data_IF_803787748399
#
_entry.id   IF_803787748399
#
_cell.length_a   1.000
_cell.length_b   1.000
_cell.length_c   1.000
_cell.angle_alpha   90.00
_cell.angle_beta   90.00
_cell.angle_gamma   90.00
#
_symmetry.space_group_name_H-M   'P 1'
#
loop_
_entity.id
_entity.type
_entity.pdbx_description
1 polymer ?
#
# COMPACT_ATOMS: atom_id res chain seq x y z
N UNK A 1 -17.16 42.99 12.45
CA UNK A 1 -15.76 42.83 11.75
C UNK A 1 -15.67 40.93 11.99
N UNK A 2 -16.27 40.84 10.79
CA UNK A 2 -16.71 39.58 10.59
C UNK A 2 -15.36 38.99 9.63
N UNK A 3 -14.84 37.74 10.45
CA UNK A 3 -14.28 36.76 10.19
C UNK A 3 -14.95 36.35 8.36
N UNK A 4 -14.10 36.50 7.45
CA UNK A 4 -14.20 35.88 6.01
C UNK A 4 -13.78 34.26 6.44
N UNK A 5 -14.41 33.51 6.33
CA UNK A 5 -14.22 32.02 6.26
C UNK A 5 -14.54 31.65 4.47
N UNK A 6 -13.23 31.29 4.26
CA UNK A 6 -12.95 31.01 3.02
C UNK A 6 -12.97 29.24 3.10
N UNK A 7 -14.38 29.15 2.79
CA UNK A 7 -14.42 27.55 2.99
C UNK A 7 -14.20 27.21 1.69
N UNK A 8 -12.43 26.63 1.40
CA UNK A 8 -11.90 25.73 -0.22
C UNK A 8 -12.24 24.28 -0.15
N UNK A 9 -13.63 24.31 -0.81
CA UNK A 9 -13.85 23.18 -0.97
C UNK A 9 -13.25 22.61 -2.15
N UNK A 10 -12.21 21.37 -1.64
CA UNK A 10 -11.38 21.06 -2.21
C UNK A 10 -12.16 19.94 -3.63
N UNK A 11 -11.83 20.42 -4.76
CA UNK A 11 -12.43 19.74 -6.00
C UNK A 11 -12.15 18.05 -5.70
N UNK A 12 -13.51 17.39 -5.58
CA UNK A 12 -14.08 16.18 -5.68
C UNK A 12 -13.21 15.58 -6.79
N UNK A 13 -11.65 15.00 -6.84
CA UNK A 13 -11.01 14.72 -7.86
C UNK A 13 -11.48 13.47 -8.54
N UNK A 14 -13.21 13.25 -9.21
CA UNK A 14 -14.31 12.06 -9.20
C UNK A 14 -13.48 10.85 -10.12
N UNK A 15 -12.47 11.53 -10.86
CA UNK A 15 -11.78 10.44 -12.08
C UNK A 15 -10.33 10.60 -11.89
N UNK A 16 -9.15 9.72 -11.77
CA UNK A 16 -7.85 9.68 -11.78
C UNK A 16 -7.61 8.78 -13.15
N UNK A 17 -8.09 9.22 -14.42
CA UNK A 17 -8.41 8.51 -15.26
C UNK A 17 -6.47 7.85 -15.47
N UNK A 18 -5.20 8.55 -15.46
CA UNK A 18 -3.81 8.25 -15.49
C UNK A 18 -3.62 6.88 -14.89
N UNK A 19 -4.22 7.08 -13.33
CA UNK A 19 -3.81 6.11 -12.72
C UNK A 19 -4.73 5.00 -12.70
N UNK A 20 -6.15 4.92 -13.22
CA UNK A 20 -7.12 3.66 -14.03
C UNK A 20 -6.11 3.17 -14.38
N UNK A 21 -6.17 4.27 -15.79
CA UNK A 21 -5.27 3.25 -17.04
C UNK A 21 -4.06 2.62 -17.03
N UNK A 22 -3.14 3.52 -16.10
CA UNK A 22 -2.11 2.56 -15.87
C UNK A 22 -2.12 1.59 -15.26
N UNK A 23 -3.09 1.14 -13.73
CA UNK A 23 -3.43 -0.11 -13.32
C UNK A 23 -4.51 -1.22 -13.96
N UNK A 24 -4.86 -0.45 -14.80
CA UNK A 24 -5.50 -1.05 -15.83
C UNK A 24 -4.70 -2.19 -16.94
N UNK A 25 -4.09 -1.01 -17.86
CA UNK A 25 -2.77 -1.96 -18.53
C UNK A 25 -1.67 -3.18 -17.97
N UNK A 26 -1.45 -2.38 -16.54
CA UNK A 26 -0.69 -3.58 -15.55
C UNK A 26 -1.29 -4.76 -15.24
N UNK A 27 -2.48 -4.77 -15.34
CA UNK A 27 -3.64 -6.07 -15.09
C UNK A 27 -3.55 -6.65 -16.26
N UNK A 28 -3.76 -5.85 -17.55
CA UNK A 28 -3.83 -6.82 -18.37
C UNK A 28 -3.11 -7.19 -19.97
N UNK A 29 -1.57 -6.76 -19.13
CA UNK A 29 -0.15 -7.53 -19.71
C UNK A 29 0.39 -8.48 -19.14
N UNK A 30 0.01 -9.82 -19.25
CA UNK A 30 0.07 -10.65 -18.60
C UNK A 30 1.82 -11.03 -19.21
N UNK A 31 2.39 -10.02 -20.13
CA UNK A 31 3.92 -10.19 -19.83
C UNK A 31 4.18 -9.06 -19.52
N UNK A 32 4.41 -8.19 -18.59
CA UNK A 32 4.57 -7.11 -17.67
C UNK A 32 6.01 -7.70 -16.72
N UNK A 33 5.53 -9.07 -16.93
CA UNK A 33 7.20 -10.02 -16.34
C UNK A 33 8.30 -9.79 -17.33
N UNK A 34 9.40 -8.93 -16.90
CA UNK A 34 10.66 -9.03 -16.63
C UNK A 34 11.57 -8.50 -17.73
N UNK A 35 10.38 -6.83 -18.02
CA UNK A 35 11.73 -5.73 -19.01
C UNK A 35 11.59 -4.27 -17.76
N UNK A 36 12.51 -4.02 -16.64
CA UNK A 36 12.96 -3.09 -16.37
C UNK A 36 12.63 -2.13 -17.58
N UNK A 37 11.66 -1.17 -18.02
CA UNK A 37 11.61 -0.33 -18.48
C UNK A 37 12.84 1.06 -17.78
N UNK A 38 14.09 1.09 -18.55
CA UNK A 38 14.77 1.97 -17.74
C UNK A 38 14.64 3.33 -17.76
N UNK A 39 13.90 3.92 -16.98
CA UNK A 39 13.83 5.53 -16.66
C UNK A 39 15.28 5.73 -17.12
N UNK A 40 14.94 6.91 -17.54
CA UNK A 40 16.33 7.61 -18.53
C UNK A 40 17.73 7.80 -17.42
N UNK A 41 18.45 7.35 -17.80
CA UNK A 41 19.90 7.85 -16.63
C UNK A 41 20.10 9.31 -16.72
N UNK A 42 20.51 9.68 -15.73
CA UNK A 42 21.90 10.56 -15.22
C UNK A 42 22.53 10.31 -14.15
N UNK A 43 23.42 10.11 -15.13
CA UNK A 43 25.35 10.12 -14.58
C UNK A 43 25.01 8.13 -13.94
N UNK A 44 26.02 7.25 -14.92
CA UNK A 44 26.81 6.19 -14.37
C UNK A 44 27.91 6.57 -13.80
N UNK A 45 27.82 5.70 -13.02
CA UNK A 45 29.09 5.80 -11.99
C UNK A 45 29.18 3.83 -11.64
N UNK A 46 30.06 2.77 -11.50
CA UNK A 46 29.94 1.69 -11.23
C UNK A 46 30.59 0.97 -10.17
N UNK A 47 29.80 1.07 -9.12
CA UNK A 47 30.30 -0.10 -8.46
C UNK A 47 29.59 -1.02 -7.66
N UNK A 48 29.21 -1.73 -7.73
CA UNK A 48 28.54 -2.83 -6.34
C UNK A 48 27.19 -3.12 -6.02
N UNK A 49 26.52 -4.09 -6.79
CA UNK A 49 25.24 -4.55 -5.69
C UNK A 49 24.46 -3.14 -4.77
N UNK A 50 23.89 -2.05 -5.73
CA UNK A 50 22.89 -1.69 -4.91
C UNK A 50 21.66 -2.04 -5.01
N UNK A 51 21.40 -2.56 -4.02
CA UNK A 51 19.86 -2.99 -3.68
C UNK A 51 18.68 -2.06 -4.13
N UNK A 52 18.51 -1.04 -5.16
CA UNK A 52 17.19 -0.67 -5.39
C UNK A 52 16.06 -1.15 -4.21
N UNK A 53 15.59 0.24 -3.92
CA UNK A 53 14.64 -0.09 -3.37
C UNK A 53 12.99 -0.43 -3.62
N UNK A 54 13.44 -0.25 -5.30
CA UNK A 54 11.63 -0.48 -6.15
C UNK A 54 12.85 -1.54 -7.45
N UNK A 55 13.14 -2.52 -7.39
CA UNK A 55 13.79 -3.25 -7.87
C UNK A 55 11.81 -4.26 -8.86
N UNK A 56 11.07 -3.59 -9.50
CA UNK A 56 10.28 -4.16 -10.61
C UNK A 56 9.05 -3.35 -10.02
N UNK A 57 9.24 -2.26 -10.02
CA UNK A 57 8.19 -1.62 -10.16
C UNK A 57 8.42 -0.33 -11.47
N UNK A 58 7.48 -0.06 -12.28
CA UNK A 58 7.48 0.94 -13.71
C UNK A 58 6.84 2.10 -13.04
N UNK A 59 7.29 3.09 -13.93
CA UNK A 59 7.10 4.26 -13.80
C UNK A 59 6.35 4.61 -15.14
N UNK A 60 5.35 5.75 -14.60
CA UNK A 60 4.56 6.76 -15.39
C UNK A 60 5.07 8.32 -15.39
N UNK A 61 5.52 9.09 -16.06
CA UNK A 61 5.89 10.83 -15.84
C UNK A 61 7.12 10.59 -15.41
N UNK A 62 7.30 10.97 -14.62
CA UNK A 62 8.79 12.14 -14.49
C UNK A 62 8.93 11.71 -12.98
N UNK A 63 9.80 11.01 -12.29
CA UNK A 63 10.08 10.44 -11.02
C UNK A 63 11.68 10.82 -10.67
N UNK A 64 12.02 11.35 -9.78
CA UNK A 64 13.91 11.34 -9.05
C UNK A 64 14.08 10.18 -8.33
N UNK A 65 15.53 9.99 -8.68
CA UNK A 65 15.78 9.11 -7.79
C UNK A 65 16.97 9.64 -6.73
N UNK A 66 16.95 9.97 -5.73
CA UNK A 66 17.62 10.31 -4.53
C UNK A 66 18.15 9.36 -3.83
N UNK A 67 19.74 9.65 -3.39
CA UNK A 67 20.27 9.28 -2.26
C UNK A 67 20.34 9.80 -0.82
N UNK A 68 20.80 9.20 -0.06
CA UNK A 68 20.98 9.50 1.23
C UNK A 68 22.33 10.59 1.64
N UNK A 69 22.93 10.59 0.59
CA UNK A 69 23.82 11.08 0.79
C UNK A 69 23.98 12.87 0.55
N UNK A 70 22.77 13.31 0.00
CA UNK A 70 22.21 14.13 -0.44
C UNK A 70 21.19 15.38 0.20
N UNK A 71 20.11 13.83 0.17
CA UNK A 71 18.82 13.91 0.75
C UNK A 71 18.14 13.02 1.94
N UNK A 72 17.07 13.58 2.02
CA UNK A 72 16.63 12.71 3.54
C UNK A 72 16.03 11.52 2.62
N UNK A 73 16.33 10.53 3.47
CA UNK A 73 16.09 8.74 3.14
C UNK A 73 15.03 8.51 4.27
N UNK A 74 13.28 8.13 4.26
CA UNK A 74 13.30 7.74 4.88
C UNK A 74 13.38 6.14 5.34
N UNK A 75 14.06 5.39 4.67
CA UNK A 75 14.81 4.22 5.07
C UNK A 75 15.70 4.05 3.76
N UNK A 76 16.59 2.79 4.54
CA UNK A 76 18.17 3.22 3.72
C UNK A 76 18.53 3.80 2.88
N UNK A 77 18.93 3.62 1.85
CA UNK A 77 20.31 4.79 0.79
C UNK A 77 19.52 5.46 0.05
N UNK A 78 18.65 5.01 -0.93
CA UNK A 78 17.88 5.99 -1.82
C UNK A 78 16.37 5.40 -1.62
N UNK A 79 15.54 6.67 -2.33
CA UNK A 79 14.03 6.67 -2.41
C UNK A 79 13.79 7.45 -3.70
N UNK A 80 12.48 6.72 -3.97
CA UNK A 80 11.85 7.77 -5.88
C UNK A 80 11.26 9.00 -4.77
N UNK A 81 11.52 9.86 -5.33
CA UNK A 81 10.12 11.07 -5.22
C UNK A 81 9.77 11.16 -6.75
N UNK A 82 8.35 11.60 -6.52
CA UNK A 82 7.13 11.54 -7.33
C UNK A 82 7.25 13.13 -7.16
N UNK A 83 7.99 13.83 -8.59
CA UNK A 83 7.81 14.99 -9.02
C UNK A 83 6.94 15.53 -9.28
N UNK A 84 6.63 16.16 -8.88
CA UNK A 84 4.88 17.26 -8.94
C UNK A 84 5.22 18.21 -10.30
N UNK A 85 4.30 18.33 -11.11
CA UNK A 85 4.41 19.00 -12.43
C UNK A 85 3.89 18.39 -13.71
N UNK A 86 3.79 16.96 -13.60
CA UNK A 86 3.17 16.28 -14.57
C UNK A 86 2.42 14.58 -13.79
N UNK A 87 1.49 13.70 -14.00
CA UNK A 87 0.97 12.68 -13.32
C UNK A 87 2.59 12.18 -13.29
N UNK A 88 2.89 11.75 -11.97
CA UNK A 88 3.90 10.88 -11.75
C UNK A 88 3.75 9.62 -10.96
N UNK A 89 4.07 8.67 -11.79
CA UNK A 89 3.35 7.20 -10.73
C UNK A 89 4.38 6.57 -11.07
N UNK A 90 4.20 5.66 -9.91
CA UNK A 90 5.38 4.33 -9.53
C UNK A 90 4.10 3.08 -9.41
N UNK A 91 3.92 2.14 -10.07
CA UNK A 91 3.35 1.07 -9.78
C UNK A 91 4.17 -0.75 -10.01
N UNK A 92 3.65 -1.15 -9.67
CA UNK A 92 4.11 -3.03 -9.76
C UNK A 92 2.49 -3.65 -9.67
N UNK A 93 3.21 -4.81 -10.25
CA UNK A 93 2.13 -6.21 -10.35
C UNK A 93 2.01 -6.92 -8.97
N UNK A 94 1.45 -7.64 -8.12
CA UNK A 94 1.81 -8.57 -6.76
C UNK A 94 0.60 -9.46 -7.38
N UNK A 95 0.89 -10.91 -7.18
CA UNK A 95 0.27 -12.27 -6.64
C UNK A 95 -0.39 -12.14 -5.58
N UNK A 96 -1.52 -12.40 -5.19
CA UNK A 96 -2.58 -12.13 -4.02
C UNK A 96 -3.22 -13.44 -4.20
N UNK A 97 -3.80 -13.63 -2.78
CA UNK A 97 -4.41 -14.84 -2.72
C UNK A 97 -6.44 -14.43 -2.64
N UNK A 98 -7.08 -14.73 -3.93
CA UNK A 98 -8.44 -13.62 -4.07
C UNK A 98 -8.86 -13.97 -2.39
N UNK A 99 -9.77 -13.21 -1.80
CA UNK A 99 -10.82 -13.60 -0.58
C UNK A 99 -9.98 -12.69 0.77
N UNK A 100 -8.47 -13.11 0.34
CA UNK A 100 -7.53 -13.11 1.70
C UNK A 100 -7.62 -11.35 2.06
N UNK A 101 -7.68 -10.82 3.18
CA UNK A 101 -7.50 -9.54 3.50
C UNK A 101 -5.37 -9.24 3.88
N UNK A 102 -5.06 -7.64 3.10
CA UNK A 102 -3.43 -7.55 3.14
C UNK A 102 -4.00 -6.07 4.13
N UNK A 103 -2.74 -5.82 4.76
CA UNK A 103 -2.50 -4.42 5.39
C UNK A 103 -0.68 -4.15 3.58
N UNK A 104 -1.04 -3.08 3.00
CA UNK A 104 -0.30 -2.48 2.66
C UNK A 104 0.22 -0.78 3.90
N UNK A 105 1.40 -1.17 3.77
CA UNK A 105 2.09 0.23 4.74
C UNK A 105 3.43 0.45 4.20
N UNK A 106 3.08 1.85 4.04
CA UNK A 106 4.66 2.52 3.34
C UNK A 106 4.79 3.68 3.80
N UNK A 107 5.90 4.49 3.61
CA UNK A 107 6.48 5.97 4.48
C UNK A 107 6.55 6.78 3.37
N UNK A 108 5.27 7.98 3.74
CA UNK A 108 5.09 9.31 2.72
C UNK A 108 6.44 10.17 3.41
N UNK A 109 7.09 11.15 2.60
CA UNK A 109 7.90 11.88 3.52
C UNK A 109 8.45 13.34 2.40
N UNK A 110 9.01 13.99 2.61
CA UNK A 110 10.01 15.04 1.60
C UNK A 110 11.83 14.90 1.82
N UNK A 111 12.05 15.07 0.81
CA UNK A 111 13.61 14.79 0.11
C UNK A 111 14.55 15.77 1.08
N UNK A 112 14.16 16.92 2.43
CA UNK A 112 14.98 17.70 2.73
C UNK A 112 15.28 18.57 1.38
N UNK A 113 14.95 19.04 0.50
CA UNK A 113 15.69 19.69 -0.29
C UNK A 113 14.83 21.03 -0.55
N UNK A 114 14.07 21.76 0.26
CA UNK A 114 13.19 22.72 0.40
C UNK A 114 11.93 22.67 0.24
N UNK A 115 11.75 21.61 -0.44
CA UNK A 115 10.56 22.17 -1.16
C UNK A 115 9.11 21.73 -0.07
N UNK A 116 8.71 23.19 -0.13
CA UNK A 116 7.70 23.17 0.85
C UNK A 116 6.40 23.49 0.16
N UNK A 117 5.30 22.66 0.86
CA UNK A 117 4.13 22.46 0.06
C UNK A 117 3.21 21.48 0.92
N UNK A 118 1.50 21.31 0.44
CA UNK A 118 0.61 20.26 0.76
C UNK A 118 1.32 19.19 -0.62
N UNK A 119 1.64 18.09 -0.09
CA UNK A 119 1.82 16.75 -0.30
C UNK A 119 0.54 16.14 -0.24
N UNK A 120 0.19 15.37 -1.87
CA UNK A 120 -1.15 14.28 -2.07
C UNK A 120 -0.18 13.31 -2.71
N UNK A 121 -0.47 12.09 -1.99
CA UNK A 121 -0.06 10.95 -2.48
C UNK A 121 -1.47 9.89 -2.87
N UNK A 122 -2.08 9.53 -3.94
CA UNK A 122 -2.85 8.56 -4.13
C UNK A 122 -2.05 7.00 -3.96
N UNK A 123 -2.53 6.27 -3.37
CA UNK A 123 -2.41 5.17 -3.23
C UNK A 123 -3.63 3.91 -4.19
N UNK A 124 -3.02 3.32 -4.99
CA UNK A 124 -4.02 2.51 -5.44
C UNK A 124 -3.51 1.20 -5.73
N UNK A 125 -4.60 0.17 -5.03
CA UNK A 125 -4.89 -1.18 -5.57
C UNK A 125 -5.92 -1.88 -5.90
N UNK A 126 -5.81 -2.76 -7.14
CA UNK A 126 -6.61 -3.10 -7.94
C UNK A 126 -7.30 -1.52 -8.70
N UNK A 127 -8.75 -1.50 -8.07
CA UNK A 127 -9.37 -0.76 -8.87
C UNK A 127 -9.79 1.05 -7.70
N UNK A 128 -9.58 0.40 -6.67
CA UNK A 128 -9.41 0.97 -5.19
C UNK A 128 -8.38 2.00 -5.01
N UNK A 129 -8.99 3.35 -4.79
CA UNK A 129 -7.81 4.72 -4.35
C UNK A 129 -8.14 4.90 -3.27
N UNK A 130 -6.93 5.10 -2.30
CA UNK A 130 -6.61 6.00 -1.49
C UNK A 130 -5.98 7.36 -1.21
N UNK A 131 -6.44 8.19 -0.25
CA UNK A 131 -5.84 9.56 -0.80
C UNK A 131 -5.12 10.07 0.57
N UNK A 132 -3.40 10.24 1.00
CA UNK A 132 -2.95 10.52 2.09
C UNK A 132 -2.23 12.03 1.52
N UNK A 133 -2.10 12.47 2.01
CA UNK A 133 -1.94 13.99 2.56
C UNK A 133 -0.86 14.63 3.49
N UNK A 134 0.12 15.60 3.53
CA UNK A 134 1.06 15.85 4.40
C UNK A 134 1.34 16.93 3.95
N UNK A 135 1.61 18.20 5.10
CA UNK A 135 2.09 19.43 4.95
C UNK A 135 3.96 18.96 4.86
N UNK A 136 4.53 19.18 3.88
CA UNK A 136 6.02 19.29 4.08
C UNK A 136 6.65 20.95 4.35
N UNK A 137 7.91 20.90 5.44
CA UNK A 137 8.32 21.92 5.42
C UNK A 137 10.04 22.17 4.67
N UNK A 138 10.12 20.50 3.75
CA UNK A 138 11.52 20.75 2.99
C UNK A 138 12.63 20.39 3.86
N UNK A 139 12.22 19.38 5.02
CA UNK A 139 13.34 19.45 6.38
C UNK A 139 13.49 17.99 6.50
N UNK A 140 13.24 16.81 5.43
CA UNK A 140 13.12 15.67 5.77
C UNK A 140 12.26 15.08 6.44
N UNK A 141 11.13 15.08 6.85
CA UNK A 141 10.30 14.54 7.19
C UNK A 141 9.53 13.47 6.71
N UNK A 142 9.25 12.49 7.57
CA UNK A 142 8.36 11.18 7.12
C UNK A 142 7.57 10.45 7.91
N UNK A 143 5.77 10.03 7.59
CA UNK A 143 5.30 9.84 8.29
C UNK A 143 5.00 8.16 7.52
N UNK A 144 4.35 7.24 8.45
CA UNK A 144 4.05 5.86 8.10
C UNK A 144 2.04 5.76 8.06
N UNK A 145 2.43 5.36 6.50
CA UNK A 145 0.90 4.83 6.45
C UNK A 145 0.49 3.60 6.11
N UNK A 146 -1.09 3.75 6.88
CA UNK A 146 -1.10 2.05 6.00
C UNK A 146 -2.83 1.59 5.57
N UNK A 147 -2.80 0.79 4.98
CA UNK A 147 -4.45 0.72 4.15
C UNK A 147 -4.56 -0.94 4.53
N UNK A 148 -5.92 -1.51 4.78
CA UNK A 148 -6.20 -2.47 4.44
C UNK A 148 -7.40 -2.82 3.61
N UNK A 149 -7.11 -4.19 2.70
CA UNK A 149 -7.91 -4.01 1.52
C UNK A 149 -8.20 -5.93 1.48
N UNK A 150 -9.15 -6.10 0.71
CA UNK A 150 -9.40 -8.02 0.78
C UNK A 150 -9.27 -8.00 -1.24
N UNK A 151 -8.35 -9.05 -1.42
CA UNK A 151 -8.00 -9.49 -2.78
C UNK A 151 -9.29 -9.41 -3.64
N UNK A 152 -9.79 -8.97 -4.77
CA UNK A 152 -10.53 -9.65 -5.35
C UNK A 152 -10.14 -10.09 -6.76
N UNK A 153 -8.90 -9.93 -7.26
CA UNK A 153 -8.40 -10.90 -8.15
C UNK A 153 -6.96 -11.04 -7.85
N UNK A 154 -6.36 -12.07 -8.30
CA UNK A 154 -4.80 -12.54 -8.51
C UNK A 154 -3.94 -11.38 -9.17
N UNK A 155 -3.72 -11.17 -9.72
CA UNK A 155 -3.23 -10.11 -10.04
C UNK A 155 -3.83 -8.65 -10.00
N UNK A 156 -2.99 -7.99 -8.41
CA UNK A 156 -3.08 -6.49 -8.28
C UNK A 156 -2.43 -5.48 -8.80
N UNK A 157 -2.68 -4.76 -9.16
CA UNK A 157 -1.60 -3.36 -9.49
C UNK A 157 -1.34 -2.71 -8.31
N UNK A 158 -0.57 -2.23 -7.86
CA UNK A 158 -0.16 -1.23 -6.61
C UNK A 158 0.54 -0.06 -7.24
N UNK A 159 0.06 1.06 -7.16
CA UNK A 159 0.53 2.08 -7.15
C UNK A 159 0.37 3.44 -6.61
N UNK A 160 1.10 4.40 -6.65
CA UNK A 160 1.60 5.87 -5.89
C UNK A 160 1.72 6.29 -6.77
N UNK A 161 1.05 7.77 -6.77
CA UNK A 161 0.95 8.80 -7.87
C UNK A 161 0.73 9.96 -6.93
N UNK A 162 1.01 11.56 -7.68
CA UNK A 162 1.32 12.84 -7.67
C UNK A 162 0.57 13.52 -8.09
N UNK A 163 -0.08 14.20 -8.53
CA UNK A 163 -0.47 14.92 -9.51
C UNK A 163 -0.64 16.81 -8.87
N UNK A 164 -0.48 16.92 -8.09
CA UNK A 164 -0.12 18.21 -7.71
C UNK A 164 1.50 18.94 -8.00
N UNK A 165 1.31 19.94 -8.57
CA UNK A 165 2.39 20.40 -8.80
C UNK A 165 3.15 21.60 -7.52
N UNK A 166 4.38 21.28 -6.89
CA UNK A 166 5.01 21.91 -6.02
C UNK A 166 6.59 22.28 -6.26
N UNK A 167 6.92 22.86 -6.06
CA UNK A 167 8.50 23.50 -6.64
C UNK A 167 9.45 24.47 -5.32
N UNK A 168 10.04 24.25 -5.55
CA UNK A 168 11.26 25.02 -4.39
C UNK A 168 10.87 26.89 -4.77
N UNK A 169 11.57 27.35 -3.86
CA UNK A 169 11.76 28.82 -4.41
C UNK A 169 12.29 28.88 -5.22
N UNK A 170 13.18 28.44 -6.02
CA UNK A 170 14.05 28.31 -7.39
C UNK A 170 13.44 27.71 -8.51
N UNK A 171 12.04 27.75 -8.23
CA UNK A 171 10.95 26.51 -9.37
C UNK A 171 11.92 25.72 -9.70
N UNK A 172 12.03 24.79 -9.05
CA UNK A 172 12.55 23.46 -9.37
C UNK A 172 11.57 22.41 -8.50
N UNK A 173 10.83 21.47 -9.56
CA UNK A 173 9.37 20.58 -9.26
C UNK A 173 10.23 19.71 -8.52
N UNK A 174 9.31 19.65 -7.47
CA UNK A 174 9.57 18.34 -6.34
C UNK A 174 8.44 18.01 -5.74
N UNK A 175 8.49 17.11 -4.89
CA UNK A 175 7.16 16.22 -4.27
C UNK A 175 7.62 15.25 -3.75
N UNK A 176 6.45 14.47 -3.20
CA UNK A 176 6.20 13.55 -2.18
C UNK A 176 7.44 12.26 -2.28
N UNK A 177 8.25 11.80 -1.43
CA UNK A 177 9.11 10.77 -1.38
C UNK A 177 8.24 9.46 -0.67
N UNK A 178 8.19 8.11 -1.48
CA UNK A 178 7.37 7.22 -1.01
C UNK A 178 8.46 6.24 -1.41
N UNK A 179 8.97 5.54 0.42
CA UNK A 179 9.52 4.46 0.35
C UNK A 179 9.04 3.20 1.74
N UNK A 180 9.80 2.13 1.97
CA UNK A 180 9.29 1.56 2.75
C UNK A 180 7.92 0.69 2.50
N UNK A 181 8.13 0.12 1.32
CA UNK A 181 6.47 -0.28 0.66
C UNK A 181 6.40 -1.85 1.07
N UNK A 182 5.86 -2.32 2.16
CA UNK A 182 5.65 -3.35 2.72
C UNK A 182 4.06 -3.78 2.48
N UNK A 183 3.81 -5.06 1.88
CA UNK A 183 2.30 -5.99 1.91
C UNK A 183 2.66 -7.16 2.78
N UNK A 184 1.57 -7.12 3.94
CA UNK A 184 1.41 -7.86 4.68
C UNK A 184 -0.08 -8.89 4.38
N UNK A 185 0.15 -10.21 4.36
CA UNK A 185 -1.03 -11.14 4.48
C UNK A 185 -1.78 -11.03 5.63
N UNK A 186 -2.73 -10.20 5.86
CA UNK A 186 -3.58 -10.35 7.08
C UNK A 186 -3.79 -11.63 7.10
N UNK A 187 -3.77 -12.68 7.79
CA UNK A 187 -4.32 -14.03 8.48
C UNK A 187 -5.85 -13.80 8.91
N UNK A 188 -7.01 -13.57 8.25
CA UNK A 188 -8.58 -13.79 8.78
C UNK A 188 -8.30 -14.42 9.64
N UNK A 189 -8.18 -14.69 11.07
CA UNK A 189 -8.54 -15.76 11.17
C UNK A 189 -9.98 -15.60 11.68
N UNK A 190 -10.65 -16.54 10.61
CA UNK A 190 -12.03 -16.58 11.39
C UNK A 190 -11.90 -18.59 11.36
N UNK A 191 -11.48 -19.18 12.39
CA UNK A 191 -11.84 -20.47 12.48
C UNK A 191 -13.37 -20.36 12.99
N UNK A 192 -14.37 -20.67 11.75
CA UNK A 192 -15.82 -20.79 12.05
C UNK A 192 -15.82 -22.49 12.61
N UNK A 193 -15.19 -22.63 13.87
CA UNK A 193 -14.99 -23.62 14.64
C UNK A 193 -16.76 -23.48 15.17
N UNK A 194 -17.25 -24.29 14.45
CA UNK A 194 -18.82 -24.77 14.94
C UNK A 194 -18.78 -25.55 16.08
N UNK A 195 -18.25 -24.42 17.41
CA UNK A 195 -18.39 -24.92 18.71
C UNK A 195 -19.92 -24.97 18.81
N UNK A 196 -20.76 -24.71 18.56
CA UNK A 196 -22.42 -25.33 18.60
C UNK A 196 -22.29 -27.26 18.30
N UNK A 197 -21.50 -27.29 17.69
CA UNK A 197 -21.47 -28.68 16.83
C UNK A 197 -20.71 -29.78 17.79
N UNK A 198 -19.60 -29.56 17.97
CA UNK A 198 -18.81 -29.76 19.31
C UNK A 198 -19.63 -29.87 20.77
N UNK A 199 -20.08 -29.04 20.90
CA UNK A 199 -20.80 -29.19 22.45
C UNK A 199 -22.13 -29.59 22.16
N UNK A 200 -22.85 -29.88 21.22
CA UNK A 200 -23.88 -30.55 21.03
C UNK A 200 -23.66 -32.19 20.99
N UNK A 201 -22.61 -32.83 20.58
CA UNK A 201 -22.31 -34.25 20.64
C UNK A 201 -21.61 -34.68 21.65
N UNK A 202 -20.48 -33.76 21.99
CA UNK A 202 -20.05 -33.99 23.72
C UNK A 202 -21.76 -34.27 24.94
N UNK A 203 -22.36 -33.47 24.62
CA UNK A 203 -23.96 -33.15 25.38
C UNK A 203 -24.58 -34.69 25.25
N UNK A 204 -25.11 -34.96 23.94
CA UNK A 204 -25.07 -36.39 23.31
C UNK A 204 -24.40 -37.48 24.29
N UNK A 205 -22.89 -37.62 23.87
CA UNK A 205 -22.22 -38.63 24.53
C UNK A 205 -22.56 -38.73 25.93
N UNK A 206 -22.23 -37.42 26.45
CA UNK A 206 -22.55 -37.67 27.87
C UNK A 206 -23.62 -38.44 28.70
N UNK A 207 -24.63 -37.79 28.09
CA UNK A 207 -25.96 -38.52 27.89
C UNK A 207 -26.11 -39.85 27.76
N UNK A 208 -25.77 -40.38 26.91
CA UNK A 208 -25.82 -41.73 26.15
C UNK A 208 -25.30 -43.01 27.44
N UNK A 209 -23.76 -42.41 27.85
CA UNK A 209 -22.74 -42.99 28.29
C UNK A 209 -23.73 -42.67 29.84
N UNK A 210 -24.09 -41.59 30.55
CA UNK A 210 -25.15 -41.77 31.87
C UNK A 210 -26.12 -43.10 31.85
N UNK A 211 -27.03 -43.25 31.03
CA UNK A 211 -27.81 -43.84 31.00
C UNK A 211 -27.31 -45.28 30.94
N UNK A 212 -26.69 -45.25 29.63
CA UNK A 212 -25.36 -46.78 29.66
C UNK A 212 -25.18 -47.48 31.44
N UNK A 213 -24.78 -46.61 32.00
CA UNK A 213 -23.95 -46.81 33.72
C UNK A 213 -25.05 -46.34 34.28
N UNK A 214 -26.33 -46.25 34.15
CA UNK A 214 -27.23 -46.23 34.89
C UNK A 214 -28.17 -47.76 34.74
N UNK A 215 -28.30 -48.26 33.59
CA UNK A 215 -28.77 -49.60 32.92
C UNK A 215 -27.86 -50.83 33.59
N UNK A 216 -26.80 -50.45 33.69
CA UNK A 216 -25.33 -51.35 33.83
C UNK A 216 -25.58 -51.71 35.64
N UNK A 217 -25.95 -50.32 36.10
CA UNK A 217 -26.07 -50.77 37.37
C UNK A 217 -27.10 -51.77 38.11
N UNK A 218 -28.45 -51.50 37.47
CA UNK A 218 -29.72 -52.10 37.75
C UNK A 218 -29.75 -53.59 37.38
N UNK A 219 -28.68 -53.72 36.23
CA UNK A 219 -28.59 -55.39 35.96
C UNK A 219 -27.69 -56.25 36.60
N UNK A 220 -26.56 -55.26 37.73
CA UNK A 220 -25.70 -55.82 38.84
C UNK A 220 -26.38 -56.26 40.15
N UNK A 221 -27.70 -55.52 40.05
CA UNK A 221 -28.55 -55.73 41.53
C UNK A 221 -29.58 -56.57 41.71
N UNK A 222 -29.96 -57.33 40.17
CA UNK A 222 -30.45 -58.62 40.35
C UNK A 222 -29.55 -59.85 40.77
#
# INVERSE_FOLDING_TARGET
MDANHTVICWPVVDHLPSLELGCQLAMMDQHFQRTPQRGFLLDDEPDGQQQSALQQWSIIGTVKYIDSKHYSVPEGKAVIELVSGAPSVVLTSAALTVGSTYTLEFMMGDANDSCVGDFTVYAQVGMTIWNFTMRSNGSGTAQNHSLRFKAEIILNCISFASFNGTQTSDNLFCGPVIDNVILHHSYGVRPKLHIGVLISNLVLTLKTLWIVLQLCRSLFYM
#
